data_IF_533683158550
#
_entry.id   IF_533683158550
#
_cell.length_a   1.000
_cell.length_b   1.000
_cell.length_c   1.000
_cell.angle_alpha   90.00
_cell.angle_beta   90.00
_cell.angle_gamma   90.00
#
_symmetry.space_group_name_H-M   'P 1'
#
loop_
_entity.id
_entity.type
_entity.pdbx_description
1 polymer ?
#
# COMPACT_ATOMS: atom_id res chain seq x y z
N UNK A 1 1.87 11.01 22.51
CA UNK A 1 1.03 11.19 20.83
C UNK A 1 0.56 10.05 21.01
N UNK A 2 -0.86 9.92 20.87
CA UNK A 2 -2.00 8.64 20.61
C UNK A 2 -1.47 8.64 19.44
N UNK A 3 -0.70 7.23 18.83
CA UNK A 3 -0.49 6.98 17.25
C UNK A 3 -1.68 6.56 16.73
N UNK A 4 -2.37 7.77 15.89
CA UNK A 4 -3.89 7.27 15.22
C UNK A 4 -3.57 6.11 13.68
N UNK A 5 -4.52 5.17 14.06
CA UNK A 5 -4.35 4.29 13.22
C UNK A 5 -5.83 4.28 12.12
N UNK A 6 -5.23 3.99 10.93
CA UNK A 6 -6.30 3.62 9.93
C UNK A 6 -7.43 3.45 10.23
N UNK A 7 -8.06 2.48 11.15
CA UNK A 7 -9.35 2.19 12.00
C UNK A 7 -9.96 3.73 12.48
N UNK A 8 -9.57 4.44 13.03
CA UNK A 8 -9.68 6.07 13.24
C UNK A 8 -10.27 6.74 12.54
N UNK A 9 -9.94 6.61 11.46
CA UNK A 9 -10.20 7.85 10.39
C UNK A 9 -11.90 8.00 10.21
N UNK A 10 -12.01 9.27 10.20
CA UNK A 10 -13.71 9.49 10.17
C UNK A 10 -14.16 9.48 8.43
N UNK A 11 -15.60 8.81 8.52
CA UNK A 11 -15.82 8.48 7.00
C UNK A 11 -15.87 9.38 6.06
N UNK A 12 -16.07 9.69 4.88
CA UNK A 12 -15.87 10.77 4.47
C UNK A 12 -15.08 11.99 4.08
N UNK A 13 -13.30 11.32 5.02
CA UNK A 13 -12.82 12.17 5.14
C UNK A 13 -12.02 12.13 3.39
N UNK A 14 -11.22 13.38 3.37
CA UNK A 14 -10.36 13.45 2.04
C UNK A 14 -9.04 13.06 2.07
N UNK A 15 -8.23 11.74 1.60
CA UNK A 15 -7.57 11.19 1.98
C UNK A 15 -6.48 10.75 0.67
N UNK A 16 -5.27 11.46 0.96
CA UNK A 16 -4.05 10.93 0.11
C UNK A 16 -3.80 9.76 0.25
N UNK A 17 -3.40 9.09 -0.67
CA UNK A 17 -2.93 7.35 -1.04
C UNK A 17 -1.91 7.54 -1.15
N UNK A 18 -0.65 6.95 -0.28
CA UNK A 18 0.51 7.05 -0.34
C UNK A 18 0.89 5.65 -1.17
N UNK A 19 2.02 5.52 -1.74
CA UNK A 19 2.60 4.51 -2.26
C UNK A 19 2.85 2.97 -1.56
N UNK A 20 2.72 2.88 -0.09
CA UNK A 20 3.09 2.21 0.46
C UNK A 20 1.90 1.36 1.19
N UNK A 21 0.65 1.88 0.74
CA UNK A 21 -0.24 1.25 1.66
C UNK A 21 -0.92 0.20 -0.10
N UNK A 22 -0.51 0.81 -1.38
CA UNK A 22 -0.68 0.25 -2.62
C UNK A 22 0.16 -1.31 -2.26
N UNK A 23 1.81 -0.99 -2.12
CA UNK A 23 2.82 -1.91 -2.42
C UNK A 23 2.38 -3.39 -0.89
N UNK A 24 2.25 -2.58 0.01
CA UNK A 24 1.74 -3.75 1.18
C UNK A 24 0.68 -4.61 0.75
N UNK A 25 -0.66 -3.85 0.10
CA UNK A 25 -1.62 -5.20 -0.22
C UNK A 25 -1.24 -5.91 -1.48
N UNK A 26 -0.58 -5.42 -2.52
CA UNK A 26 0.09 -6.10 -3.63
C UNK A 26 0.78 -7.20 -3.31
N UNK A 27 2.50 -7.20 -2.51
CA UNK A 27 3.00 -7.80 -2.30
C UNK A 27 3.03 -9.10 -1.01
N UNK A 28 2.00 -8.51 -0.64
CA UNK A 28 0.71 -9.69 0.04
C UNK A 28 1.68 -9.42 1.67
N UNK A 29 2.36 -8.20 2.20
CA UNK A 29 3.11 -7.76 3.27
C UNK A 29 2.05 -8.40 4.83
N UNK A 30 3.55 -9.31 5.50
CA UNK A 30 2.56 -10.21 6.68
C UNK A 30 2.01 -8.92 7.70
N UNK A 31 2.57 -8.27 7.83
CA UNK A 31 1.86 -7.34 8.93
C UNK A 31 0.62 -6.50 8.32
N UNK A 32 1.08 -5.73 6.81
CA UNK A 32 0.00 -4.45 6.46
C UNK A 32 -0.76 -4.86 5.42
N UNK A 33 -0.50 -5.92 4.79
CA UNK A 33 -1.05 -6.47 3.85
C UNK A 33 -2.85 -6.56 3.70
N UNK A 34 -2.94 -7.43 5.15
CA UNK A 34 -4.33 -7.40 5.53
C UNK A 34 -5.29 -5.84 5.45
N UNK A 35 -4.58 -5.36 6.83
CA UNK A 35 -5.11 -3.73 6.77
C UNK A 35 -5.09 -2.83 5.85
N UNK A 36 -4.45 -2.88 4.50
CA UNK A 36 -4.00 -1.96 3.56
C UNK A 36 -5.07 -2.69 2.71
N UNK A 37 -5.24 -3.67 2.24
CA UNK A 37 -6.71 -4.31 1.44
C UNK A 37 -7.74 -4.18 2.11
N UNK A 38 -8.05 -3.88 3.16
CA UNK A 38 -9.29 -3.46 3.85
C UNK A 38 -9.93 -1.88 3.92
N UNK A 39 -8.64 -1.18 3.95
CA UNK A 39 -8.45 0.48 3.75
C UNK A 39 -9.03 0.77 2.09
N UNK A 40 -7.94 -0.29 1.49
CA UNK A 40 -8.66 0.15 0.06
C UNK A 40 -9.96 -0.39 -0.42
N UNK A 41 -10.27 -1.49 0.12
CA UNK A 41 -12.03 -2.01 -0.25
C UNK A 41 -13.06 -0.87 0.65
N UNK A 42 -12.93 0.09 1.15
CA UNK A 42 -13.53 1.40 1.81
C UNK A 42 -13.10 1.99 1.03
N UNK A 43 -11.84 2.48 0.37
CA UNK A 43 -12.21 3.37 -0.67
C UNK A 43 -12.83 2.89 -1.93
N UNK A 44 -12.52 2.07 -2.35
CA UNK A 44 -13.24 1.38 -3.67
C UNK A 44 -15.15 1.17 -3.58
N UNK A 45 -15.64 1.03 -2.28
CA UNK A 45 -16.98 1.46 -1.32
C UNK A 45 -17.11 2.62 -1.23
N UNK A 46 -16.42 4.01 -1.76
CA UNK A 46 -16.45 5.06 -1.52
C UNK A 46 -16.83 5.52 0.14
N UNK A 47 -16.61 4.44 1.24
CA UNK A 47 -16.66 5.10 2.50
C UNK A 47 -15.68 6.31 2.82
N UNK A 48 -14.52 6.55 1.60
CA UNK A 48 -13.62 7.34 1.69
C UNK A 48 -13.60 7.97 0.42
N UNK A 49 -13.31 9.66 0.20
CA UNK A 49 -12.85 10.49 -0.71
C UNK A 49 -11.64 10.40 -0.79
N UNK A 50 -11.04 9.67 -1.64
CA UNK A 50 -9.66 9.51 -1.96
C UNK A 50 -8.71 9.90 -3.70
N UNK A 51 -7.93 9.91 -3.54
CA UNK A 51 -7.04 10.60 -4.65
C UNK A 51 -5.53 10.10 -4.13
N UNK A 52 -4.71 10.06 -5.98
CA UNK A 52 -3.37 9.60 -5.89
C UNK A 52 -2.56 10.53 -7.13
N UNK A 53 -1.83 10.57 -6.65
CA UNK A 53 -0.71 11.49 -8.03
C UNK A 53 0.10 10.61 -8.91
N UNK A 54 0.85 10.67 -9.97
CA UNK A 54 1.51 9.87 -11.08
C UNK A 54 2.91 9.26 -10.20
N UNK A 55 2.89 10.55 -10.06
CA UNK A 55 4.37 9.87 -8.74
C UNK A 55 4.04 8.49 -7.98
N UNK A 56 3.04 8.72 -6.93
CA UNK A 56 2.82 7.10 -6.59
C UNK A 56 2.65 6.18 -7.50
N UNK A 57 1.45 6.52 -8.16
CA UNK A 57 1.84 4.95 -8.95
C UNK A 57 3.00 4.54 -9.88
N UNK A 58 3.74 5.57 -10.51
CA UNK A 58 5.04 5.37 -10.65
C UNK A 58 5.96 4.61 -9.87
N UNK A 59 6.03 4.75 -8.73
CA UNK A 59 6.43 3.84 -7.85
C UNK A 59 6.12 2.61 -7.08
N UNK A 60 4.40 2.83 -7.81
CA UNK A 60 3.86 1.67 -6.98
C UNK A 60 3.95 0.38 -8.21
N UNK A 61 4.36 0.93 -9.42
CA UNK A 61 4.65 -0.45 -10.32
C UNK A 61 6.10 -0.54 -10.58
N UNK A 62 7.08 0.66 -10.32
CA UNK A 62 8.45 0.05 -10.03
C UNK A 62 8.43 -0.78 -8.91
N UNK A 63 8.19 -0.49 -7.32
CA UNK A 63 8.09 -1.10 -6.68
C UNK A 63 7.59 -3.01 -7.09
N UNK A 64 6.37 -2.93 -7.73
CA UNK A 64 5.71 -4.23 -8.36
C UNK A 64 7.15 -5.01 -9.24
N UNK A 65 7.42 -4.45 -10.10
CA UNK A 65 8.19 -4.84 -11.01
C UNK A 65 9.60 -5.15 -10.71
N UNK A 66 10.14 -4.28 -9.45
CA UNK A 66 11.38 -5.03 -8.53
C UNK A 66 11.04 -6.24 -8.21
N UNK A 67 9.66 -6.40 -7.06
CA UNK A 67 9.22 -7.42 -6.20
C UNK A 67 8.84 -8.48 -7.61
N UNK A 68 8.63 -8.56 -8.02
CA UNK A 68 8.65 -9.59 -9.60
C UNK A 68 9.92 -10.57 -10.01
N UNK A 69 10.52 -9.13 -10.24
CA UNK A 69 12.35 -9.56 -10.55
C UNK A 69 12.93 -10.40 -9.62
N UNK A 70 12.24 -10.19 -8.78
CA UNK A 70 13.00 -10.71 -7.07
C UNK A 70 12.48 -12.33 -7.20
N UNK A 71 11.28 -12.21 -6.96
CA UNK A 71 10.42 -13.42 -7.03
C UNK A 71 10.80 -14.12 -7.96
N UNK A 72 10.94 -14.06 -9.37
CA UNK A 72 11.59 -14.75 -10.45
C UNK A 72 13.36 -14.99 -10.07
N UNK A 73 13.90 -14.59 -9.16
CA UNK A 73 15.24 -14.66 -8.60
C UNK A 73 15.03 -15.48 -7.37
N UNK A 74 13.91 -16.36 -7.32
CA UNK A 74 13.72 -16.95 -6.09
C UNK A 74 14.47 -16.28 -4.28
N UNK A 75 14.30 -14.70 -4.45
CA UNK A 75 14.53 -13.70 -3.52
C UNK A 75 13.04 -13.32 -3.03
N UNK A 76 12.94 -13.64 -1.43
CA UNK A 76 11.88 -13.46 -0.85
C UNK A 76 11.31 -12.43 -0.78
N UNK A 77 9.98 -11.76 -1.23
CA UNK A 77 9.36 -10.42 -1.17
C UNK A 77 9.22 -9.50 -0.06
N UNK A 78 9.09 -10.07 1.14
CA UNK A 78 9.78 -9.14 2.24
C UNK A 78 11.11 -8.68 2.55
N UNK A 79 12.19 -9.22 1.76
CA UNK A 79 13.25 -8.86 1.88
C UNK A 79 13.64 -7.38 1.06
N UNK A 80 12.18 -7.66 -0.14
CA UNK A 80 12.72 -6.27 -1.31
C UNK A 80 12.34 -5.30 -0.63
N UNK A 81 11.19 -5.17 0.48
CA UNK A 81 10.57 -3.71 1.07
C UNK A 81 11.84 -3.12 1.85
N UNK A 82 13.13 -4.06 2.24
CA UNK A 82 14.14 -3.70 3.10
C UNK A 82 14.80 -3.21 2.03
N UNK A 83 15.02 -3.27 0.42
CA UNK A 83 15.61 -2.88 -0.31
C UNK A 83 15.06 -1.67 -1.28
N UNK A 84 13.98 -1.67 -0.88
CA UNK A 84 13.64 0.03 -1.36
C UNK A 84 13.94 1.31 -0.75
N UNK A 85 14.53 1.75 -1.07
CA UNK A 85 14.75 2.81 -0.38
C UNK A 85 14.77 3.81 -1.86
#
# INVERSE_FOLDING_TARGET
>A
MRELKLEDMQRGSMVFIDTNIITYHLSGHNIFGGTSRNFLKGVESAEYESYVNDVVLSEVLLNYIKSELFRLRGIKPHRVVLEIK
#
